data_IF_012693062559
#
_entry.id   IF_012693062559
#
_cell.length_a   1.000
_cell.length_b   1.000
_cell.length_c   1.000
_cell.angle_alpha   90.00
_cell.angle_beta   90.00
_cell.angle_gamma   90.00
#
_symmetry.space_group_name_H-M   'P 1'
#
loop_
_entity.id
_entity.type
_entity.pdbx_description
1 polymer ?
#
# COMPACT_ATOMS: atom_id res chain seq x y z
N UNK A 1 2.33 17.27 33.03
CA UNK A 1 1.08 16.20 32.43
C UNK A 1 1.64 17.00 30.47
N UNK A 2 2.03 15.94 30.34
CA UNK A 2 1.69 15.89 28.83
C UNK A 2 0.21 16.31 28.20
N UNK A 3 0.75 17.21 26.79
CA UNK A 3 -0.68 17.76 26.74
C UNK A 3 -1.61 16.23 26.08
N UNK A 4 -3.10 16.99 25.59
CA UNK A 4 -3.52 15.25 25.05
C UNK A 4 -3.05 15.37 23.39
N UNK A 5 -3.04 13.73 23.14
CA UNK A 5 -2.83 13.98 21.84
C UNK A 5 -4.15 14.47 21.02
N UNK A 6 -3.26 14.88 19.90
CA UNK A 6 -4.28 15.88 18.44
C UNK A 6 -4.92 14.69 17.47
N UNK A 7 -6.35 14.89 17.43
CA UNK A 7 -7.24 14.29 17.12
C UNK A 7 -6.91 13.29 15.94
N UNK A 8 -5.55 13.50 14.94
CA UNK A 8 -4.82 12.77 14.16
C UNK A 8 -4.06 11.81 14.91
N UNK A 9 -2.94 12.69 15.66
CA UNK A 9 -2.14 11.25 16.52
C UNK A 9 -3.23 10.23 17.83
N UNK A 10 -4.19 10.92 18.10
CA UNK A 10 -5.46 9.38 18.62
C UNK A 10 -5.85 8.38 17.43
N UNK A 11 -6.25 8.97 16.60
CA UNK A 11 -6.40 8.06 14.91
C UNK A 11 -5.66 6.97 14.88
N UNK A 12 -4.30 7.94 14.36
CA UNK A 12 -2.86 6.73 14.00
C UNK A 12 -2.77 5.72 15.71
N UNK A 13 -2.92 6.23 16.77
CA UNK A 13 -2.77 5.11 18.01
C UNK A 13 -3.61 4.21 17.65
N UNK A 14 -5.33 4.46 17.97
CA UNK A 14 -6.32 3.61 18.15
C UNK A 14 -6.11 2.49 16.84
N UNK A 15 -5.44 2.72 15.47
CA UNK A 15 -5.94 1.97 14.23
C UNK A 15 -4.82 1.01 14.58
N UNK A 16 -3.57 1.85 15.32
CA UNK A 16 -1.98 0.33 15.54
C UNK A 16 -2.39 -0.35 16.52
N UNK A 17 -3.35 -0.52 17.70
CA UNK A 17 -3.97 -0.69 18.82
C UNK A 17 -5.05 -1.95 18.13
N UNK A 18 -5.90 -1.47 17.23
CA UNK A 18 -6.84 -2.51 16.64
C UNK A 18 -6.06 -3.22 15.45
N UNK A 19 -5.26 -3.05 14.72
CA UNK A 19 -4.18 -3.69 14.07
C UNK A 19 -3.48 -4.96 15.26
N UNK A 20 -2.92 -4.22 16.37
CA UNK A 20 -1.91 -4.73 16.46
C UNK A 20 -2.61 -6.15 17.45
N UNK A 21 -4.11 -5.89 18.16
CA UNK A 21 -5.02 -6.80 18.50
C UNK A 21 -5.71 -7.37 17.90
N UNK A 22 -6.04 -7.81 16.72
CA UNK A 22 -6.11 -8.46 15.49
C UNK A 22 -5.39 -9.36 15.15
N UNK A 23 -3.99 -8.38 15.04
CA UNK A 23 -2.76 -9.50 14.71
C UNK A 23 -2.19 -10.73 14.95
N UNK A 24 -2.45 -10.26 16.71
CA UNK A 24 -2.27 -10.97 17.69
C UNK A 24 -3.10 -12.53 18.38
N UNK A 25 -4.14 -12.00 17.48
CA UNK A 25 -4.56 -13.63 17.71
C UNK A 25 -4.50 -14.67 16.49
N UNK A 26 -4.10 -14.21 15.07
CA UNK A 26 -3.89 -14.81 14.28
C UNK A 26 -3.20 -16.37 14.64
N UNK A 27 -3.11 -17.65 14.61
CA UNK A 27 -2.71 -18.47 14.23
C UNK A 27 -1.14 -18.36 13.48
N UNK A 28 -0.29 -18.95 13.88
CA UNK A 28 1.19 -18.95 12.88
C UNK A 28 0.95 -18.81 11.63
N UNK A 29 0.21 -19.80 10.99
CA UNK A 29 0.04 -19.81 9.42
C UNK A 29 -0.96 -18.84 8.73
N UNK A 30 -2.05 -18.18 9.84
CA UNK A 30 -3.35 -17.79 9.22
C UNK A 30 -2.63 -16.22 8.61
N UNK A 31 -3.61 -16.26 7.79
CA UNK A 31 -3.43 -14.34 6.79
C UNK A 31 -4.24 -13.61 7.99
N UNK A 32 -3.76 -12.19 8.03
CA UNK A 32 -4.49 -11.09 8.77
C UNK A 32 -6.25 -10.90 7.60
N UNK A 33 -7.25 -10.77 7.93
CA UNK A 33 -8.17 -10.43 7.47
C UNK A 33 -8.53 -9.10 6.76
N UNK A 34 -9.08 -9.08 6.20
CA UNK A 34 -9.02 -7.56 4.90
C UNK A 34 -9.03 -6.56 5.58
N UNK A 35 -10.22 -6.83 6.97
CA UNK A 35 -10.08 -5.59 7.97
C UNK A 35 -9.06 -4.89 8.26
N UNK A 36 -8.35 -6.46 8.91
CA UNK A 36 -6.98 -5.57 9.73
C UNK A 36 -5.89 -5.35 8.72
N UNK A 37 -5.51 -5.79 7.54
CA UNK A 37 -5.17 -4.74 6.03
C UNK A 37 -5.28 -3.47 6.55
N UNK A 38 -6.38 -3.27 5.93
CA UNK A 38 -7.68 -1.99 6.21
C UNK A 38 -6.90 -0.66 7.01
N UNK A 39 -6.64 -1.55 8.34
CA UNK A 39 -6.11 -0.72 9.46
C UNK A 39 -4.50 -0.19 9.07
N UNK A 40 -3.41 -1.13 9.08
CA UNK A 40 -2.97 -0.72 8.60
C UNK A 40 -2.26 0.34 7.46
N UNK A 41 -3.06 -0.16 6.07
CA UNK A 41 -3.44 1.12 5.27
C UNK A 41 -3.94 2.55 5.86
N UNK A 42 -4.88 2.89 6.24
CA UNK A 42 -5.08 3.66 7.23
C UNK A 42 -4.51 4.76 7.75
N UNK A 43 -3.70 3.68 8.56
CA UNK A 43 -2.22 4.56 9.47
C UNK A 43 -1.37 4.87 8.49
N UNK A 44 -0.89 4.24 7.38
CA UNK A 44 -0.07 4.68 6.10
C UNK A 44 -0.52 5.65 5.71
N UNK A 45 -1.61 6.11 5.31
CA UNK A 45 -2.12 7.18 4.81
C UNK A 45 -1.99 8.61 6.20
N UNK A 46 -2.65 8.38 7.18
CA UNK A 46 -2.02 9.64 8.03
C UNK A 46 -0.68 9.95 8.19
N UNK A 47 0.29 8.62 8.32
CA UNK A 47 1.57 8.78 8.10
C UNK A 47 2.10 9.70 7.45
N UNK A 48 1.17 9.70 6.13
CA UNK A 48 1.53 10.11 4.75
C UNK A 48 1.48 11.47 4.41
N UNK A 49 0.59 12.20 5.09
CA UNK A 49 -0.65 13.34 5.00
C UNK A 49 -0.05 14.01 6.04
N UNK A 50 -0.05 13.74 7.31
CA UNK A 50 0.21 14.28 8.37
C UNK A 50 1.68 13.96 9.48
N UNK A 51 2.49 13.84 8.72
CA UNK A 51 4.10 13.26 9.31
C UNK A 51 3.99 13.63 10.90
N UNK A 52 3.76 15.32 10.37
CA UNK A 52 4.28 16.63 11.63
C UNK A 52 3.11 16.68 12.74
N UNK A 53 2.05 15.63 12.82
CA UNK A 53 1.38 15.65 13.72
C UNK A 53 1.35 14.45 14.23
N UNK A 54 2.40 13.55 14.40
CA UNK A 54 2.45 12.53 15.02
C UNK A 54 4.15 12.33 16.15
N UNK A 55 3.38 12.08 17.30
CA UNK A 55 4.27 11.86 18.20
C UNK A 55 5.42 11.21 18.16
N UNK A 56 6.46 11.30 19.15
CA UNK A 56 7.45 10.35 19.52
C UNK A 56 6.89 8.62 20.27
N UNK A 57 5.63 8.62 20.30
CA UNK A 57 4.28 7.78 20.81
C UNK A 57 3.92 6.76 19.85
N UNK A 58 3.92 7.44 18.90
CA UNK A 58 3.27 7.17 16.93
C UNK A 58 4.51 6.15 16.90
N UNK A 59 6.11 6.93 16.95
CA UNK A 59 7.23 5.94 16.75
C UNK A 59 7.12 4.77 17.13
N UNK A 60 7.37 4.93 18.44
CA UNK A 60 6.87 3.84 19.17
C UNK A 60 6.45 2.89 18.87
N UNK A 61 4.95 3.18 18.67
CA UNK A 61 3.74 1.74 18.64
C UNK A 61 4.32 1.62 17.01
N UNK A 62 4.75 2.43 15.94
CA UNK A 62 5.22 2.06 14.98
C UNK A 62 6.21 0.75 14.64
N UNK A 63 7.55 0.78 15.77
CA UNK A 63 8.17 -0.11 16.23
C UNK A 63 7.46 -1.08 16.65
N UNK A 64 6.64 -1.45 17.78
CA UNK A 64 6.19 -2.96 17.99
C UNK A 64 5.13 -3.12 16.93
N UNK A 65 4.32 -2.34 15.82
CA UNK A 65 3.42 -2.70 15.23
C UNK A 65 4.69 -3.63 13.50
N UNK A 66 5.60 -3.32 13.62
CA UNK A 66 6.67 -3.81 13.21
C UNK A 66 7.24 -4.97 13.44
N UNK A 67 7.78 -4.93 14.36
CA UNK A 67 8.02 -6.48 14.92
C UNK A 67 7.13 -7.38 15.36
N UNK A 68 5.87 -6.85 15.22
CA UNK A 68 5.20 -7.87 15.41
C UNK A 68 4.60 -8.49 14.31
N UNK A 69 4.29 -7.64 13.26
CA UNK A 69 4.05 -8.09 11.77
C UNK A 69 5.40 -9.06 11.15
N UNK A 70 6.86 -8.79 11.46
CA UNK A 70 8.24 -9.43 10.90
C UNK A 70 8.30 -10.56 11.49
N UNK A 71 7.16 -11.28 12.08
CA UNK A 71 7.43 -12.75 12.95
C UNK A 71 6.60 -13.76 12.70
N UNK A 72 6.26 -13.59 10.72
CA UNK A 72 5.82 -14.36 10.13
C UNK A 72 6.56 -14.73 8.90
N UNK A 73 6.16 -16.33 7.79
CA UNK A 73 7.12 -16.61 7.33
C UNK A 73 7.08 -15.70 6.15
N UNK A 74 6.06 -14.40 5.49
CA UNK A 74 6.33 -13.58 4.56
C UNK A 74 6.63 -12.21 5.48
N UNK A 75 7.57 -12.30 5.98
CA UNK A 75 8.04 -10.83 7.23
C UNK A 75 7.88 -9.78 6.47
N UNK A 76 7.99 -9.24 5.28
CA UNK A 76 7.99 -7.92 4.58
C UNK A 76 6.24 -7.39 4.67
N UNK A 77 5.68 -8.47 4.52
CA UNK A 77 3.80 -8.51 3.75
C UNK A 77 3.11 -7.14 4.97
N UNK A 78 3.56 -8.16 6.67
CA UNK A 78 2.80 -7.39 7.34
C UNK A 78 3.44 -6.19 8.06
N UNK A 79 4.96 -6.37 8.04
CA UNK A 79 5.68 -5.40 8.45
C UNK A 79 5.62 -3.64 7.41
N UNK A 80 5.11 -4.11 5.95
CA UNK A 80 5.62 -3.32 5.37
C UNK A 80 5.03 -1.75 5.32
N UNK A 81 3.94 -1.78 5.80
CA UNK A 81 2.94 -0.34 5.70
C UNK A 81 3.46 0.03 6.94
N UNK A 82 3.90 -0.81 8.05
CA UNK A 82 4.73 0.25 9.61
C UNK A 82 6.48 0.62 9.44
N UNK A 83 6.60 0.00 8.54
CA UNK A 83 8.22 0.43 8.16
C UNK A 83 7.99 1.91 7.40
N UNK A 84 7.01 1.37 5.99
CA UNK A 84 6.70 2.81 5.25
C UNK A 84 6.50 4.07 5.96
N UNK A 85 5.82 3.61 7.20
CA UNK A 85 5.06 4.91 8.07
C UNK A 85 6.38 5.22 8.85
N UNK A 86 7.19 4.53 9.61
CA UNK A 86 8.10 4.65 10.07
C UNK A 86 9.54 5.66 9.10
N UNK A 87 9.18 5.38 8.30
CA UNK A 87 10.71 6.07 7.01
C UNK A 87 10.03 7.47 6.83
N UNK A 88 8.70 7.56 6.54
CA UNK A 88 8.34 8.74 6.03
C UNK A 88 8.43 9.58 7.65
N UNK A 89 7.88 8.95 8.64
CA UNK A 89 8.27 10.01 9.93
C UNK A 89 9.22 10.09 10.60
N UNK A 90 10.49 9.90 9.77
CA UNK A 90 11.92 10.33 9.82
C UNK A 90 12.08 11.03 8.97
N UNK A 91 11.63 11.34 7.32
CA UNK A 91 11.64 12.33 6.73
C UNK A 91 12.60 11.41 5.34
N UNK A 92 12.44 10.19 5.69
CA UNK A 92 13.46 8.74 5.25
C UNK A 92 12.29 8.47 3.58
N UNK A 93 11.60 9.39 2.59
CA UNK A 93 11.08 9.09 2.16
C UNK A 93 11.16 7.94 0.49
N UNK A 94 12.10 9.33 0.22
CA UNK A 94 12.59 8.50 -1.17
C UNK A 94 14.26 7.68 -0.85
N UNK A 95 14.12 6.60 -1.57
CA UNK A 95 15.36 5.46 -1.55
C UNK A 95 15.52 4.51 0.32
N UNK A 96 14.50 4.90 0.81
CA UNK A 96 14.22 4.06 2.14
C UNK A 96 14.25 2.78 2.33
N UNK A 97 14.20 1.98 3.36
CA UNK A 97 14.25 0.61 3.03
C UNK A 97 13.41 0.19 2.82
N UNK A 98 11.49 0.48 3.34
CA UNK A 98 10.66 0.49 2.65
C UNK A 98 10.16 0.80 1.57
N UNK A 99 10.51 1.77 1.00
CA UNK A 99 10.00 2.23 -0.35
C UNK A 99 11.21 1.26 -1.60
N UNK A 100 12.33 0.68 -1.01
CA UNK A 100 13.03 -0.42 -1.78
C UNK A 100 12.49 -1.68 -1.73
N UNK A 101 12.10 -2.05 -0.54
CA UNK A 101 11.32 -3.64 -0.57
C UNK A 101 10.01 -3.55 -1.48
N UNK A 102 9.26 -2.31 -1.54
CA UNK A 102 7.76 -2.33 -2.12
C UNK A 102 8.38 -2.40 -3.57
N UNK A 103 9.33 -1.68 -3.77
CA UNK A 103 9.47 -1.68 -5.39
C UNK A 103 10.33 -3.05 -5.82
N UNK A 104 11.17 -3.71 -4.96
CA UNK A 104 11.17 -4.73 -5.25
C UNK A 104 10.14 -5.78 -5.67
N UNK A 105 8.86 -5.56 -5.12
CA UNK A 105 7.87 -6.95 -4.84
C UNK A 105 6.69 -6.40 -5.81
N UNK A 106 6.74 -5.10 -6.64
CA UNK A 106 6.23 -5.14 -7.75
C UNK A 106 5.87 -5.89 -8.62
N UNK A 107 6.99 -6.82 -8.93
CA UNK A 107 6.32 -7.97 -9.91
C UNK A 107 6.34 -9.37 -9.29
N UNK A 108 5.84 -9.41 -7.92
CA UNK A 108 6.11 -10.38 -7.39
C UNK A 108 5.33 -11.87 -7.61
N UNK A 109 6.10 -12.82 -7.88
CA UNK A 109 5.43 -14.25 -8.80
C UNK A 109 4.50 -14.45 -8.17
N UNK A 110 3.64 -14.79 -6.53
CA UNK A 110 2.91 -14.45 -6.21
C UNK A 110 1.55 -14.02 -6.35
N UNK A 111 0.56 -14.07 -6.94
CA UNK A 111 -0.02 -13.19 -7.26
C UNK A 111 -1.24 -12.58 -6.28
N UNK A 112 -1.35 -13.65 -5.18
CA UNK A 112 -1.88 -12.59 -3.60
C UNK A 112 -1.05 -11.88 -3.33
N UNK A 113 0.54 -12.16 -3.05
CA UNK A 113 1.34 -11.21 -2.53
C UNK A 113 1.81 -9.66 -3.45
N UNK A 114 1.69 -9.98 -4.96
CA UNK A 114 1.40 -8.94 -5.67
C UNK A 114 -0.01 -8.22 -5.97
N UNK A 115 -0.66 -8.73 -5.52
CA UNK A 115 -1.64 -8.04 -5.39
C UNK A 115 -2.01 -6.87 -3.98
N UNK A 116 -1.45 -7.42 -2.85
CA UNK A 116 -1.07 -6.82 -1.59
C UNK A 116 -0.08 -5.67 -1.99
N UNK A 117 1.33 -5.79 -2.62
CA UNK A 117 2.48 -5.49 -3.23
C UNK A 117 1.83 -4.16 -4.21
N UNK A 118 0.95 -4.07 -4.71
CA UNK A 118 0.51 -3.01 -5.62
C UNK A 118 -0.40 -2.01 -4.71
N UNK A 119 -1.52 -2.77 -3.70
CA UNK A 119 -2.27 -2.19 -3.11
C UNK A 119 -1.44 -1.27 -2.07
N UNK A 120 -0.25 -1.93 -1.04
CA UNK A 120 0.65 -0.71 -0.68
C UNK A 120 1.57 0.20 -1.43
N UNK A 121 2.06 0.19 -2.75
CA UNK A 121 2.74 0.82 -3.61
C UNK A 121 1.61 2.00 -3.85
N UNK A 122 0.24 1.91 -3.69
CA UNK A 122 -0.66 3.18 -4.25
C UNK A 122 -0.08 3.94 -3.18
N UNK A 123 -0.54 3.88 -1.90
CA UNK A 123 -0.35 4.97 -0.74
C UNK A 123 0.34 5.84 -0.42
N UNK A 124 2.09 4.97 -0.88
CA UNK A 124 3.22 5.43 -1.39
C UNK A 124 3.92 6.02 -2.80
N UNK A 125 2.87 5.96 -3.53
CA UNK A 125 3.35 6.18 -5.18
C UNK A 125 4.05 7.69 -5.34
N UNK A 126 3.55 8.19 -4.40
CA UNK A 126 4.46 9.77 -4.78
C UNK A 126 5.80 9.67 -4.74
N UNK A 127 6.57 8.30 -3.60
CA UNK A 127 7.76 8.75 -3.11
C UNK A 127 8.17 7.31 -4.15
N UNK A 128 7.80 6.63 -5.04
CA UNK A 128 8.20 5.70 -5.43
C UNK A 128 9.00 6.48 -6.83
N UNK A 129 10.06 5.92 -7.22
CA UNK A 129 10.98 6.43 -8.47
C UNK A 129 10.48 5.56 -9.86
N UNK A 130 9.44 6.55 -11.05
CA UNK A 130 9.07 5.66 -12.00
C UNK A 130 10.50 4.82 -12.29
N UNK A 131 11.73 5.92 -12.55
CA UNK A 131 12.54 4.83 -13.19
C UNK A 131 12.70 3.03 -12.92
N UNK A 132 12.61 2.91 -11.79
CA UNK A 132 12.64 1.92 -11.13
C UNK A 132 11.78 0.63 -10.66
N UNK A 133 9.94 1.49 -10.85
CA UNK A 133 8.88 1.09 -10.89
C UNK A 133 7.96 0.87 -11.79
N UNK A 134 7.99 1.65 -12.94
CA UNK A 134 7.36 1.13 -14.11
C UNK A 134 7.74 -0.13 -14.55
N UNK A 135 8.98 -0.60 -14.83
CA UNK A 135 9.66 -1.76 -15.71
C UNK A 135 8.50 -2.55 -14.75
N UNK A 136 8.98 -2.68 -13.70
CA UNK A 136 8.31 -4.20 -12.82
C UNK A 136 6.40 -4.22 -12.81
N UNK A 137 6.15 -3.21 -13.07
CA UNK A 137 4.43 -3.02 -13.56
C UNK A 137 4.46 -3.59 -14.95
N UNK A 138 5.31 -3.27 -16.01
CA UNK A 138 4.71 -3.79 -17.03
C UNK A 138 5.07 -5.29 -17.24
N UNK A 139 6.57 -5.83 -16.65
CA UNK A 139 6.59 -6.95 -16.24
C UNK A 139 5.11 -7.95 -15.49
N UNK A 140 4.53 -7.31 -14.91
CA UNK A 140 3.11 -8.51 -14.68
C UNK A 140 2.37 -7.98 -16.20
N UNK A 141 2.20 -6.55 -16.74
CA UNK A 141 1.42 -7.04 -18.09
C UNK A 141 2.00 -7.90 -18.93
N UNK A 142 2.90 -8.43 -19.10
CA UNK A 142 3.85 -9.60 -20.23
C UNK A 142 2.76 -10.57 -19.73
N UNK A 143 3.72 -10.97 -18.75
CA UNK A 143 3.33 -12.26 -17.81
C UNK A 143 1.74 -13.00 -17.85
N UNK A 144 1.60 -14.45 -17.88
CA UNK A 144 0.18 -15.17 -17.38
C UNK A 144 -0.80 -14.33 -16.07
N UNK A 145 0.14 -13.31 -15.78
CA UNK A 145 -0.70 -13.12 -14.07
C UNK A 145 -1.60 -12.05 -13.82
N UNK A 146 -2.23 -12.78 -12.50
CA UNK A 146 -3.02 -11.79 -12.42
C UNK A 146 -2.60 -10.33 -11.98
N UNK A 147 -3.48 -9.37 -11.96
CA UNK A 147 -3.28 -7.54 -11.58
C UNK A 147 -2.81 -6.70 -12.25
N UNK A 148 -3.09 -7.82 -13.87
CA UNK A 148 -2.40 -6.22 -14.87
C UNK A 148 -3.59 -5.11 -14.86
N UNK A 149 -4.41 -5.21 -15.04
CA UNK A 149 -5.37 -4.21 -14.49
C UNK A 149 -5.06 -2.85 -13.52
N UNK A 150 -4.81 -3.19 -12.74
CA UNK A 150 -3.85 -2.84 -11.04
C UNK A 150 -2.76 -2.44 -11.49
N UNK A 151 -1.62 -3.58 -11.97
CA UNK A 151 -0.57 -2.66 -12.59
C UNK A 151 -0.08 -1.94 -13.83
N UNK A 152 -1.33 -1.44 -14.73
CA UNK A 152 -1.41 -0.41 -15.08
C UNK A 152 -2.21 1.17 -14.92
N UNK A 153 -2.98 0.70 -14.12
CA UNK A 153 -3.65 1.61 -12.80
C UNK A 153 -2.49 2.07 -12.17
N UNK A 154 -1.27 1.65 -11.56
CA UNK A 154 -0.58 2.02 -10.52
C UNK A 154 0.74 2.91 -11.73
N UNK A 155 1.36 2.11 -12.46
CA UNK A 155 2.00 2.71 -13.58
C UNK A 155 1.96 3.84 -14.11
N UNK A 156 0.33 3.84 -14.75
CA UNK A 156 -0.43 5.39 -15.30
C UNK A 156 -0.41 6.28 -14.11
N UNK A 157 -0.25 6.17 -12.72
CA UNK A 157 -0.47 6.92 -11.63
C UNK A 157 1.17 7.35 -11.75
N UNK A 158 2.73 6.68 -11.62
CA UNK A 158 3.80 7.20 -11.67
C UNK A 158 4.04 7.86 -13.04
N UNK A 159 3.11 7.48 -14.15
CA UNK A 159 3.61 8.39 -15.34
C UNK A 159 3.20 10.02 -15.58
N UNK A 160 1.78 9.93 -14.69
CA UNK A 160 1.21 11.43 -15.16
C UNK A 160 0.06 11.57 -15.64
N UNK A 161 0.62 10.66 -16.72
CA UNK A 161 -0.48 10.73 -18.04
C UNK A 161 -0.61 9.60 -19.07
N UNK A 162 -1.70 8.97 -19.54
CA UNK A 162 -1.99 7.75 -20.09
C UNK A 162 -0.92 7.91 -21.76
N UNK A 163 -0.86 8.86 -22.03
CA UNK A 163 0.65 9.21 -23.44
C UNK A 163 1.73 8.80 -22.61
N UNK A 164 2.47 9.16 -21.48
CA UNK A 164 3.65 8.75 -20.98
C UNK A 164 3.29 7.61 -20.68
N UNK A 165 2.47 6.83 -20.40
CA UNK A 165 2.95 5.41 -20.10
C UNK A 165 2.51 4.47 -20.90
N UNK A 166 2.27 5.21 -22.12
CA UNK A 166 2.13 4.79 -23.66
C UNK A 166 3.52 4.74 -24.27
N UNK A 167 4.46 5.50 -23.72
CA UNK A 167 5.56 5.60 -24.15
C UNK A 167 6.51 4.78 -23.54
N UNK A 168 6.27 4.73 -22.20
CA UNK A 168 6.82 3.71 -21.60
C UNK A 168 6.62 2.25 -22.17
N UNK A 169 5.47 2.03 -22.18
CA UNK A 169 5.15 0.51 -22.41
C UNK A 169 5.60 0.09 -23.85
N UNK A 170 5.96 1.05 -25.03
CA UNK A 170 6.62 1.12 -26.70
C UNK A 170 8.05 0.83 -26.10
N UNK A 171 9.14 1.11 -25.02
CA UNK A 171 10.52 1.15 -24.92
C UNK A 171 10.43 -0.03 -23.87
N UNK A 172 9.59 -0.53 -23.47
CA UNK A 172 9.80 -1.51 -23.02
C UNK A 172 9.96 -2.90 -23.12
N UNK A 173 11.07 -3.94 -22.88
CA UNK A 173 11.56 -4.77 -23.96
C UNK A 173 10.70 -6.33 -23.20
N UNK A 174 9.85 -6.24 -23.78
CA UNK A 174 9.58 -7.83 -23.24
C UNK A 174 10.26 -9.24 -22.74
N UNK A 175 10.36 -10.06 -22.02
CA UNK A 175 11.67 -10.97 -22.11
C UNK A 175 10.78 -12.01 -22.50
N UNK A 176 9.71 -12.50 -22.14
CA UNK A 176 8.88 -13.55 -22.80
C UNK A 176 7.41 -13.19 -23.41
N UNK A 177 6.25 -13.79 -23.33
CA UNK A 177 5.30 -14.06 -23.74
C UNK A 177 4.35 -12.47 -24.42
N UNK A 178 5.89 -12.41 -25.56
CA UNK A 178 5.81 -11.10 -26.18
C UNK A 178 4.17 -10.83 -27.01
N UNK A 179 3.59 -11.73 -27.79
CA UNK A 179 2.27 -11.77 -28.19
C UNK A 179 1.28 -11.27 -27.37
N UNK A 180 1.28 -11.85 -26.20
CA UNK A 180 0.55 -11.66 -24.90
C UNK A 180 0.50 -10.20 -24.51
N UNK A 181 1.74 -9.47 -24.49
CA UNK A 181 1.88 -8.52 -23.88
C UNK A 181 1.80 -7.42 -25.25
N UNK A 182 1.79 -7.43 -26.62
CA UNK A 182 1.54 -6.79 -27.62
C UNK A 182 -0.35 -6.42 -27.68
N UNK A 183 -0.85 -7.53 -27.24
CA UNK A 183 -2.34 -7.78 -27.12
C UNK A 183 -2.82 -7.05 -26.19
N UNK A 184 -2.22 -6.84 -24.65
CA UNK A 184 -2.53 -6.19 -23.77
C UNK A 184 -2.27 -4.36 -23.63
N UNK A 185 -1.40 -4.51 -24.26
CA UNK A 185 -0.94 -2.86 -25.34
C UNK A 185 -2.07 -2.53 -26.29
N UNK A 186 -2.04 -3.29 -27.11
CA UNK A 186 -3.43 -2.95 -27.60
C UNK A 186 -4.99 -3.03 -27.19
N UNK A 187 -5.09 -3.60 -26.16
CA UNK A 187 -6.21 -3.41 -25.31
C UNK A 187 -6.23 -2.69 -24.52
N UNK A 188 -5.37 -2.08 -23.59
CA UNK A 188 -4.88 -0.80 -22.94
C UNK A 188 -5.46 0.27 -23.40
N UNK A 189 -5.15 0.47 -25.03
CA UNK A 189 -5.11 1.73 -25.42
C UNK A 189 -6.69 2.14 -25.90
N UNK A 190 -7.54 0.71 -25.73
CA UNK A 190 -8.92 1.31 -25.87
C UNK A 190 -9.53 1.12 -24.59
N UNK A 191 -9.07 1.16 -23.46
CA UNK A 191 -9.53 1.51 -21.59
C UNK A 191 -8.85 3.10 -21.49
N UNK A 192 -9.92 3.62 -20.59
CA UNK A 192 -9.29 4.81 -19.98
C UNK A 192 -8.71 4.22 -18.77
N UNK A 193 -7.65 5.14 -18.28
CA UNK A 193 -6.66 5.14 -17.39
C UNK A 193 -7.37 5.00 -16.11
N UNK A 194 -8.25 5.85 -16.10
CA UNK A 194 -9.38 6.02 -14.70
C UNK A 194 -9.85 4.60 -14.92
N UNK A 195 -10.84 3.68 -15.17
CA UNK A 195 -10.66 2.52 -15.02
C UNK A 195 -10.00 1.45 -14.68
N UNK A 196 -8.63 1.50 -14.92
CA UNK A 196 -7.61 0.79 -14.50
C UNK A 196 -7.33 1.34 -12.65
N UNK A 197 -7.39 2.90 -12.67
CA UNK A 197 -7.02 2.95 -11.46
C UNK A 197 -8.44 2.90 -10.03
N UNK A 198 -9.77 2.61 -10.83
CA UNK A 198 -10.58 2.49 -9.94
C UNK A 198 -10.80 1.77 -8.66
N UNK A 199 -10.05 0.26 -8.99
CA UNK A 199 -9.38 -0.22 -7.63
C UNK A 199 -8.93 0.01 -6.65
N UNK A 200 -7.76 1.12 -6.41
CA UNK A 200 -7.10 1.66 -5.96
C UNK A 200 -7.50 3.19 -4.96
N UNK A 201 -8.66 3.61 -5.95
CA UNK A 201 -9.27 4.80 -5.79
C UNK A 201 -10.60 4.08 -4.69
N UNK A 202 -11.25 3.39 -5.04
CA UNK A 202 -11.64 2.48 -4.06
C UNK A 202 -11.46 2.23 -2.77
N UNK A 203 -10.01 1.34 -2.83
CA UNK A 203 -9.80 1.10 -1.49
C UNK A 203 -9.13 2.49 -0.26
N UNK A 204 -8.73 3.09 -1.02
CA UNK A 204 -7.65 4.43 0.17
C UNK A 204 -9.63 4.96 0.00
N UNK A 205 -10.53 5.16 -0.71
CA UNK A 205 -12.62 5.62 0.10
C UNK A 205 -12.21 5.22 0.87
N UNK A 206 -12.50 3.26 1.06
CA UNK A 206 -12.52 2.64 2.25
C UNK A 206 -11.69 2.86 3.51
N UNK A 207 -10.09 2.97 3.57
CA UNK A 207 -9.14 3.64 4.50
C UNK A 207 -9.57 4.73 4.94
N UNK A 208 -9.94 5.92 4.20
CA UNK A 208 -10.28 7.02 4.41
C UNK A 208 -12.11 7.15 5.32
N UNK A 209 -12.90 6.12 5.22
CA UNK A 209 -13.64 5.88 5.74
C UNK A 209 -13.61 5.19 7.20
N UNK A 210 -12.59 4.39 7.38
CA UNK A 210 -11.94 3.78 8.77
C UNK A 210 -11.19 4.87 9.41
N UNK A 211 -10.75 5.82 8.89
CA UNK A 211 -9.99 6.84 9.45
C UNK A 211 -10.93 8.10 10.44
N UNK A 212 -11.91 7.99 9.56
CA UNK A 212 -13.04 8.81 9.59
C UNK A 212 -14.05 9.03 11.05
N UNK A 213 -14.44 7.41 10.97
CA UNK A 213 -14.95 6.64 11.47
C UNK A 213 -14.34 7.12 13.31
N UNK A 214 -13.00 6.27 13.04
CA UNK A 214 -11.81 6.40 14.15
C UNK A 214 -11.91 7.56 14.51
N UNK A 215 -11.77 8.71 13.87
CA UNK A 215 -11.78 10.52 14.30
C UNK A 215 -12.98 10.52 15.16
N UNK A 216 -14.57 10.31 14.88
CA UNK A 216 -15.94 10.55 15.46
C UNK A 216 -16.15 9.85 16.91
N UNK A 217 -15.18 8.56 17.05
CA UNK A 217 -15.57 7.96 18.03
C UNK A 217 -14.64 7.90 19.50
N UNK A 218 -13.82 9.33 19.07
CA UNK A 218 -12.97 9.57 20.45
C UNK A 218 -11.98 8.55 20.65
N UNK A 219 -11.53 7.59 20.25
CA UNK A 219 -10.79 6.19 20.75
C UNK A 219 -11.66 5.27 21.65
N UNK A 220 -12.82 5.56 21.68
CA UNK A 220 -13.68 4.54 22.49
C UNK A 220 -13.49 3.35 21.67
N UNK A 221 -13.46 2.00 22.57
CA UNK A 221 -13.65 1.04 21.83
C UNK A 221 -14.98 0.66 21.33
N UNK A 222 -15.45 0.71 20.23
CA UNK A 222 -16.30 0.57 19.97
C UNK A 222 -16.74 -0.93 18.95
N UNK A 223 -17.65 -2.23 19.71
CA UNK A 223 -18.17 -3.34 19.44
C UNK A 223 -18.14 -3.48 17.93
N UNK A 224 -18.26 -4.82 17.64
CA UNK A 224 -17.89 -5.39 16.19
C UNK A 224 -19.05 -4.83 15.72
N UNK A 225 -18.34 -4.34 14.12
CA UNK A 225 -19.01 -4.19 12.55
C UNK A 225 -20.22 -4.79 12.56
N UNK A 226 -21.02 -5.01 12.07
CA UNK A 226 -22.03 -6.50 11.48
C UNK A 226 -21.46 -6.22 9.64
N UNK A 227 -21.36 -7.76 9.43
CA UNK A 227 -20.88 -8.50 8.03
C UNK A 227 -21.95 -7.66 7.33
#
# INVERSE_FOLDING_TARGET
>A
MSPPPNPVEACFLDLARRWSAAYRKLGPMETPKRETDLLALAALILANEHPHRLSPACHETIGQCRELGGNRFYYWVDRLPWQLAGDILRGERHESVGINIITQHLDEPKSALRGWALEVAWFVRADLDPESAVPKLLANVENTLAFVTASWGLAGALCGSKEALELEARLFQPEDFIDQYAKRCARFSEFDLVTCQARFWNLESLCRRIITDSMAHGGSPQTELPL
#
